data_IF_099875239876
#
_entry.id   IF_099875239876
#
_cell.length_a   1.000
_cell.length_b   1.000
_cell.length_c   1.000
_cell.angle_alpha   90.00
_cell.angle_beta   90.00
_cell.angle_gamma   90.00
#
_symmetry.space_group_name_H-M   'P 1'
#
loop_
_entity.id
_entity.type
_entity.pdbx_description
1 polymer ?
#
# COMPACT_ATOMS: atom_id res chain seq x y z
N UNK A 1 -19.29 25.72 -43.30
CA UNK A 1 -19.72 25.02 -42.19
C UNK A 1 -19.88 23.44 -42.08
N UNK A 2 -19.43 22.34 -43.49
CA UNK A 2 -19.54 21.20 -42.94
C UNK A 2 -18.34 20.42 -42.21
N UNK A 3 -17.29 21.17 -41.91
CA UNK A 3 -15.44 21.00 -41.67
C UNK A 3 -16.00 21.45 -40.01
N UNK A 4 -16.72 22.83 -39.18
CA UNK A 4 -16.72 22.42 -38.26
C UNK A 4 -17.77 21.40 -37.79
N UNK A 5 -18.95 21.35 -38.12
CA UNK A 5 -19.70 20.19 -37.87
C UNK A 5 -19.24 18.93 -37.53
N UNK A 6 -18.11 18.69 -38.58
CA UNK A 6 -17.26 17.36 -38.48
C UNK A 6 -16.65 17.18 -37.11
N UNK A 7 -15.69 18.13 -36.85
CA UNK A 7 -14.88 18.59 -35.81
C UNK A 7 -15.89 18.55 -34.22
N UNK A 8 -16.79 19.01 -34.34
CA UNK A 8 -18.00 19.08 -32.73
C UNK A 8 -18.41 17.24 -32.95
N UNK A 9 -18.77 16.44 -33.77
CA UNK A 9 -19.20 15.48 -34.02
C UNK A 9 -18.01 14.80 -33.37
N UNK A 10 -16.80 14.57 -34.12
CA UNK A 10 -15.76 13.90 -33.67
C UNK A 10 -15.25 14.27 -32.02
N UNK A 11 -15.25 15.91 -31.77
CA UNK A 11 -15.18 15.84 -30.24
C UNK A 11 -16.17 15.38 -29.06
N UNK A 12 -17.46 14.88 -29.55
CA UNK A 12 -18.26 14.49 -28.57
C UNK A 12 -18.41 12.74 -28.71
N UNK A 13 -17.69 12.02 -30.09
CA UNK A 13 -17.36 10.98 -29.75
C UNK A 13 -16.25 10.58 -28.93
N UNK A 14 -14.97 11.27 -29.15
CA UNK A 14 -13.88 11.13 -28.12
C UNK A 14 -14.44 11.71 -26.96
N UNK A 15 -15.42 12.31 -26.89
CA UNK A 15 -15.85 12.49 -25.07
C UNK A 15 -16.11 11.05 -24.62
N UNK A 16 -17.24 10.47 -25.59
CA UNK A 16 -18.20 9.80 -24.95
C UNK A 16 -17.61 7.94 -24.77
N UNK A 17 -16.24 8.02 -25.83
CA UNK A 17 -15.28 6.91 -25.74
C UNK A 17 -14.36 7.17 -24.35
N UNK A 18 -13.77 8.56 -23.92
CA UNK A 18 -13.09 9.11 -23.17
C UNK A 18 -13.93 8.47 -21.63
N UNK A 19 -15.04 8.50 -22.00
CA UNK A 19 -16.54 8.52 -20.39
C UNK A 19 -16.06 7.38 -20.47
N UNK A 20 -16.92 6.40 -21.60
CA UNK A 20 -17.00 4.48 -21.76
C UNK A 20 -15.61 3.88 -21.08
N UNK A 21 -14.19 4.34 -21.18
CA UNK A 21 -13.26 3.92 -20.90
C UNK A 21 -12.92 4.09 -19.48
N UNK A 22 -13.01 5.27 -19.25
CA UNK A 22 -12.89 5.41 -17.73
C UNK A 22 -14.11 4.42 -16.54
N UNK A 23 -15.33 4.66 -17.05
CA UNK A 23 -16.60 3.57 -16.19
C UNK A 23 -15.91 2.14 -16.35
N UNK A 24 -15.13 1.67 -17.84
CA UNK A 24 -14.52 0.32 -18.02
C UNK A 24 -13.85 0.18 -16.50
N UNK A 25 -12.90 1.07 -16.22
CA UNK A 25 -11.94 0.94 -15.28
C UNK A 25 -12.10 1.16 -14.20
N UNK A 26 -13.34 1.62 -13.79
CA UNK A 26 -13.86 1.58 -12.36
C UNK A 26 -14.54 0.32 -12.41
N UNK A 27 -15.37 -0.14 -13.17
CA UNK A 27 -15.63 -1.87 -12.80
C UNK A 27 -14.48 -2.46 -12.93
N UNK A 28 -13.34 -2.53 -13.35
CA UNK A 28 -12.22 -3.20 -13.34
C UNK A 28 -11.75 -3.26 -12.12
N UNK A 29 -11.56 -1.95 -11.58
CA UNK A 29 -10.72 -1.68 -10.34
C UNK A 29 -12.13 -2.32 -8.95
N UNK A 30 -13.41 -1.83 -9.43
CA UNK A 30 -14.50 -2.39 -8.23
C UNK A 30 -14.61 -3.97 -8.35
N UNK A 31 -14.10 -4.85 -9.18
CA UNK A 31 -14.31 -6.20 -9.46
C UNK A 31 -12.60 -6.80 -8.80
N UNK A 32 -12.06 -6.35 -8.62
CA UNK A 32 -10.73 -6.26 -8.34
C UNK A 32 -10.25 -6.37 -6.75
N UNK A 33 -10.87 -5.14 -5.89
CA UNK A 33 -11.72 -4.69 -4.63
C UNK A 33 -12.05 -6.14 -4.23
N UNK A 34 -13.41 -6.27 -5.04
CA UNK A 34 -14.18 -7.16 -4.62
C UNK A 34 -13.35 -8.93 -4.62
N UNK A 35 -12.60 -9.04 -5.41
CA UNK A 35 -11.26 -10.24 -5.96
C UNK A 35 -10.52 -10.61 -4.35
N UNK A 36 -9.94 -9.00 -4.06
CA UNK A 36 -9.22 -9.36 -2.91
C UNK A 36 -10.19 -9.44 -1.81
N UNK A 37 -11.33 -8.58 -1.25
CA UNK A 37 -12.04 -8.99 -0.40
C UNK A 37 -12.36 -10.23 -0.08
N UNK A 38 -12.90 -11.53 -1.01
CA UNK A 38 -13.06 -12.34 -0.71
C UNK A 38 -11.62 -13.24 -0.73
N UNK A 39 -10.23 -13.24 -1.00
CA UNK A 39 -8.97 -13.39 -0.76
C UNK A 39 -8.48 -13.14 1.00
N UNK A 40 -9.53 -11.98 1.16
CA UNK A 40 -8.91 -11.81 2.59
C UNK A 40 -9.95 -12.14 3.66
N UNK A 41 -11.07 -12.83 2.70
CA UNK A 41 -11.55 -13.23 4.24
C UNK A 41 -11.39 -14.22 4.93
N UNK A 42 -11.20 -13.87 6.32
CA UNK A 42 -10.47 -14.96 6.92
C UNK A 42 -11.13 -16.15 7.05
N UNK A 43 -10.67 -17.62 6.48
CA UNK A 43 -11.52 -18.43 7.20
C UNK A 43 -11.27 -18.76 8.86
N UNK A 44 -12.04 -18.93 9.39
CA UNK A 44 -12.16 -19.12 10.97
C UNK A 44 -10.96 -19.75 11.03
N UNK A 45 -10.38 -19.23 11.78
CA UNK A 45 -9.17 -19.60 12.14
C UNK A 45 -9.87 -20.62 13.35
N UNK A 46 -9.63 -21.62 13.84
CA UNK A 46 -9.48 -22.53 15.29
C UNK A 46 -8.10 -22.16 15.80
N UNK A 47 -8.12 -21.60 16.87
CA UNK A 47 -7.55 -21.20 17.57
C UNK A 47 -6.57 -21.95 18.45
N UNK A 48 -5.27 -22.11 16.89
CA UNK A 48 -4.19 -23.35 17.07
C UNK A 48 -3.25 -22.58 16.07
N UNK A 49 -2.23 -21.62 16.76
CA UNK A 49 -0.91 -21.77 16.60
C UNK A 49 -0.51 -19.91 17.02
N UNK A 50 -0.05 -20.11 18.43
CA UNK A 50 0.60 -19.04 18.79
C UNK A 50 2.00 -18.94 18.57
N UNK A 51 2.19 -19.17 17.03
CA UNK A 51 3.66 -19.30 16.83
C UNK A 51 3.90 -17.95 16.00
N UNK A 52 3.72 -16.37 16.14
CA UNK A 52 3.92 -15.13 15.54
C UNK A 52 5.18 -15.72 15.02
N UNK A 53 4.84 -15.49 13.42
CA UNK A 53 6.74 -15.27 12.64
C UNK A 53 7.48 -13.94 12.62
N UNK A 54 8.80 -14.23 13.39
CA UNK A 54 9.51 -12.81 13.62
C UNK A 54 9.89 -12.58 11.69
N UNK A 55 9.75 -10.95 11.14
CA UNK A 55 10.09 -10.55 10.26
C UNK A 55 11.55 -10.25 10.39
N UNK A 56 12.43 -10.93 9.91
CA UNK A 56 13.62 -11.13 9.64
C UNK A 56 14.85 -10.76 8.49
N UNK A 57 15.25 -9.68 8.11
CA UNK A 57 16.00 -10.00 6.66
C UNK A 57 16.91 -10.74 6.70
N UNK A 58 17.44 -12.04 7.46
CA UNK A 58 18.33 -12.89 7.65
C UNK A 58 17.42 -13.96 6.85
N UNK A 59 15.92 -13.61 6.86
CA UNK A 59 15.10 -15.11 6.20
C UNK A 59 15.12 -15.00 4.58
N UNK A 60 15.53 -14.13 4.21
CA UNK A 60 15.71 -13.67 2.77
C UNK A 60 16.40 -14.64 2.04
N UNK A 61 15.55 -15.27 0.85
CA UNK A 61 16.40 -16.30 -0.22
C UNK A 61 16.83 -16.05 -1.20
N UNK A 62 16.54 -14.53 -1.58
CA UNK A 62 17.01 -13.87 -2.74
C UNK A 62 17.12 -12.13 -2.55
N UNK A 63 17.69 -11.68 -3.75
CA UNK A 63 17.68 -10.20 -3.06
C UNK A 63 16.53 -10.15 -4.24
N UNK A 64 15.69 -8.97 -3.13
CA UNK A 64 14.66 -8.01 -3.55
C UNK A 64 14.64 -6.58 -4.47
N UNK A 65 14.25 -6.62 -5.25
CA UNK A 65 14.34 -4.90 -5.82
C UNK A 65 13.37 -4.52 -6.48
N UNK A 66 13.06 -3.11 -5.82
CA UNK A 66 11.78 -2.82 -7.32
C UNK A 66 12.75 -2.22 -8.36
N UNK A 67 11.92 -2.55 -9.44
CA UNK A 67 12.52 -2.04 -10.62
C UNK A 67 11.49 -2.01 -11.54
N UNK A 68 10.58 -0.65 -11.28
CA UNK A 68 9.34 -0.38 -11.91
C UNK A 68 9.69 1.34 -12.64
N UNK A 69 8.88 1.46 -13.48
CA UNK A 69 8.58 2.62 -14.36
C UNK A 69 8.40 3.98 -13.12
N UNK A 70 8.49 5.31 -13.64
CA UNK A 70 8.18 6.02 -13.36
C UNK A 70 6.33 5.66 -12.67
N UNK A 71 6.15 5.99 -11.37
CA UNK A 71 6.69 6.73 -10.00
C UNK A 71 7.49 6.44 -9.00
N UNK A 72 7.58 5.23 -9.58
CA UNK A 72 8.57 3.99 -8.53
C UNK A 72 10.39 4.43 -8.74
N UNK A 73 11.19 4.65 -7.58
CA UNK A 73 12.17 4.51 -7.85
C UNK A 73 13.09 2.96 -7.86
N UNK A 74 13.93 3.07 -8.40
CA UNK A 74 14.87 1.53 -8.78
C UNK A 74 15.47 1.39 -7.14
N UNK A 75 15.21 0.07 -6.61
CA UNK A 75 15.45 0.37 -4.91
C UNK A 75 15.83 -1.04 -4.79
N UNK A 76 16.70 -1.41 -3.85
CA UNK A 76 17.07 -2.94 -3.37
C UNK A 76 16.21 -3.05 -1.93
N UNK A 77 15.43 -3.45 -1.73
CA UNK A 77 14.74 -3.45 -0.82
C UNK A 77 14.99 -3.47 0.55
N UNK A 78 16.03 -4.61 0.61
CA UNK A 78 16.79 -4.81 1.81
C UNK A 78 18.06 -3.98 2.37
N UNK A 79 18.44 -3.01 1.47
CA UNK A 79 18.95 -2.02 1.93
C UNK A 79 18.90 -0.88 2.31
N UNK A 80 16.81 -0.45 1.83
CA UNK A 80 16.28 0.54 2.60
C UNK A 80 15.81 -0.14 4.12
N UNK A 81 15.87 -1.30 4.27
CA UNK A 81 15.32 -1.64 5.48
C UNK A 81 16.47 -2.23 6.88
N UNK A 82 18.01 -2.04 6.31
CA UNK A 82 19.08 -2.09 7.40
C UNK A 82 19.00 -0.87 8.42
N UNK A 83 17.93 0.28 8.21
CA UNK A 83 17.60 1.15 9.18
C UNK A 83 16.63 0.77 9.97
N UNK A 84 15.40 -0.27 9.47
CA UNK A 84 14.26 -0.39 9.70
C UNK A 84 14.07 -1.25 11.34
N UNK A 85 13.97 -0.49 12.38
CA UNK A 85 13.26 -1.33 13.58
C UNK A 85 12.01 -2.30 13.23
N UNK A 86 12.08 -3.71 13.51
CA UNK A 86 11.19 -4.86 13.41
C UNK A 86 10.57 -4.64 15.15
N UNK A 87 9.49 -4.81 15.36
CA UNK A 87 8.08 -4.60 16.74
C UNK A 87 7.85 -6.01 16.49
N UNK A 88 8.06 -6.84 17.44
CA UNK A 88 7.19 -8.38 17.34
C UNK A 88 6.14 -8.21 18.04
N UNK A 89 6.04 -6.42 19.08
CA UNK A 89 4.70 -6.65 19.77
C UNK A 89 2.94 -6.27 19.37
N UNK A 90 3.24 -5.96 18.03
CA UNK A 90 2.15 -5.55 17.02
C UNK A 90 1.34 -6.52 16.65
N UNK A 91 0.27 -6.65 16.36
CA UNK A 91 -0.12 -7.96 15.27
C UNK A 91 0.41 -8.04 14.05
N UNK A 92 0.06 -9.25 13.01
CA UNK A 92 1.07 -9.11 12.19
C UNK A 92 0.62 -8.50 10.72
N UNK A 93 -0.38 -8.22 10.66
CA UNK A 93 -1.17 -6.75 9.44
C UNK A 93 0.15 -5.67 9.70
N UNK A 94 -0.21 -5.47 11.01
CA UNK A 94 -0.05 -4.10 11.71
C UNK A 94 2.00 -4.15 11.21
N UNK A 95 2.90 -5.28 11.60
CA UNK A 95 4.07 -5.31 11.07
C UNK A 95 4.55 -5.03 9.73
N UNK A 96 3.72 -5.72 8.86
CA UNK A 96 3.70 -5.75 7.38
C UNK A 96 3.17 -4.07 7.10
N UNK A 97 2.28 -3.69 7.65
CA UNK A 97 2.20 -2.00 6.72
C UNK A 97 2.99 -1.36 7.63
N UNK A 98 4.02 -1.19 8.79
CA UNK A 98 4.99 -0.08 9.06
C UNK A 98 5.83 -0.90 8.36
N UNK A 99 6.58 -1.68 7.76
CA UNK A 99 7.57 -2.26 6.83
C UNK A 99 6.75 -1.38 5.53
N UNK A 100 6.02 -1.82 4.97
CA UNK A 100 5.33 -1.13 3.96
C UNK A 100 5.34 0.08 3.66
N UNK A 101 5.09 0.93 4.50
CA UNK A 101 4.97 2.50 5.11
C UNK A 101 6.43 2.82 4.88
N UNK A 102 7.02 2.29 5.40
CA UNK A 102 8.70 2.54 5.31
C UNK A 102 9.08 2.51 3.84
N UNK A 103 8.81 1.06 3.52
CA UNK A 103 9.15 1.10 1.92
C UNK A 103 8.48 2.35 0.75
N UNK A 104 7.34 2.91 1.03
CA UNK A 104 6.87 3.26 -0.15
C UNK A 104 6.95 5.14 0.53
N UNK A 105 7.54 5.13 1.61
CA UNK A 105 8.25 6.27 2.10
C UNK A 105 9.52 7.10 1.13
N UNK A 106 9.97 5.51 0.44
CA UNK A 106 11.44 5.49 0.38
C UNK A 106 11.50 6.13 -1.35
N UNK A 107 10.78 4.72 -1.95
CA UNK A 107 10.36 4.63 -2.92
C UNK A 107 9.74 5.35 -3.94
N UNK A 108 8.65 6.01 -3.08
CA UNK A 108 7.40 7.02 -3.61
C UNK A 108 7.52 8.39 -3.71
N UNK A 109 8.58 8.96 -4.38
CA UNK A 109 8.57 10.26 -4.08
C UNK A 109 7.79 11.19 -4.84
N UNK A 110 7.11 10.99 -5.96
CA UNK A 110 6.27 12.02 -6.66
C UNK A 110 5.09 11.58 -7.45
N UNK A 111 3.71 11.76 -6.53
CA UNK A 111 2.92 11.65 -7.33
C UNK A 111 2.14 13.21 -7.47
N UNK A 112 2.62 14.18 -6.62
CA UNK A 112 2.53 15.29 -6.70
C UNK A 112 3.77 16.44 -7.78
N UNK A 113 4.74 15.85 -7.86
CA UNK A 113 5.39 16.27 -9.14
C UNK A 113 5.15 15.95 -9.81
N UNK A 114 4.59 15.10 -10.55
CA UNK A 114 4.42 14.11 -12.26
C UNK A 114 2.84 14.08 -12.56
N UNK A 115 2.29 14.78 -11.33
CA UNK A 115 0.98 15.24 -11.62
C UNK A 115 0.86 16.70 -11.58
N UNK A 116 0.75 17.78 -12.53
CA UNK A 116 0.18 18.98 -12.03
C UNK A 116 -0.93 19.21 -12.12
N UNK A 117 -1.74 18.07 -11.47
CA UNK A 117 -3.06 18.09 -11.64
C UNK A 117 -3.08 18.29 -9.85
N UNK A 118 -4.42 19.36 -9.47
CA UNK A 118 -4.67 19.94 -8.50
C UNK A 118 -4.23 18.65 -7.16
N UNK A 119 -3.95 19.05 -5.80
CA UNK A 119 -4.24 18.64 -4.64
C UNK A 119 -5.30 17.58 -4.10
N UNK A 120 -6.51 18.56 -5.00
CA UNK A 120 -7.85 18.01 -5.41
C UNK A 120 -8.56 16.80 -5.66
N UNK A 121 -7.54 16.66 -7.10
CA UNK A 121 -8.06 15.33 -7.49
C UNK A 121 -7.60 14.00 -6.66
N UNK A 122 -6.40 14.10 -5.94
CA UNK A 122 -5.87 12.87 -5.30
C UNK A 122 -7.27 12.59 -3.76
N UNK A 123 -7.90 13.93 -3.42
CA UNK A 123 -9.10 13.10 -2.31
C UNK A 123 -10.33 12.77 -3.08
N UNK A 124 -9.77 12.64 -4.18
CA UNK A 124 -11.48 11.44 -4.78
C UNK A 124 -10.60 10.28 -4.62
N UNK A 125 -11.72 9.22 -4.69
CA UNK A 125 -11.51 7.93 -3.40
C UNK A 125 -11.43 7.04 -5.01
N UNK A 126 -10.61 7.29 -6.48
CA UNK A 126 -10.13 6.28 -7.39
C UNK A 126 -8.83 6.57 -7.61
N UNK A 127 -8.05 6.01 -6.24
CA UNK A 127 -6.75 5.69 -6.78
C UNK A 127 -6.27 4.23 -7.30
N UNK A 128 -5.15 4.42 -8.67
CA UNK A 128 -4.97 3.27 -9.21
C UNK A 128 -4.46 2.04 -8.08
N UNK A 129 -4.45 0.58 -8.64
CA UNK A 129 -4.00 -0.13 -7.70
C UNK A 129 -2.38 -0.12 -7.83
N UNK A 130 -1.49 -0.66 -7.14
CA UNK A 130 -0.26 -0.81 -7.47
C UNK A 130 0.05 -1.52 -8.73
N UNK A 131 1.30 -0.89 -9.61
CA UNK A 131 1.31 -2.06 -10.81
C UNK A 131 1.61 -3.12 -10.30
N UNK A 132 0.88 -4.28 -10.93
CA UNK A 132 0.80 -5.58 -10.61
C UNK A 132 2.33 -6.33 -10.30
N UNK A 133 3.66 -6.11 -10.87
CA UNK A 133 4.69 -6.23 -10.35
C UNK A 133 5.01 -5.89 -9.23
N UNK A 134 4.93 -4.58 -9.15
CA UNK A 134 5.25 -3.92 -7.53
C UNK A 134 4.10 -4.34 -6.56
N UNK A 135 3.25 -5.14 -6.46
CA UNK A 135 2.71 -5.67 -5.94
C UNK A 135 3.30 -7.07 -5.95
N UNK A 136 3.28 -8.32 -6.11
CA UNK A 136 3.65 -9.49 -6.71
C UNK A 136 5.36 -9.51 -5.54
N UNK A 137 5.80 -8.32 -5.91
CA UNK A 137 7.50 -8.03 -5.59
C UNK A 137 7.38 -8.13 -4.16
N UNK A 138 6.72 -6.82 -3.77
CA UNK A 138 6.50 -6.53 -2.21
C UNK A 138 5.75 -8.13 -1.17
N UNK A 139 4.78 -8.57 -2.55
CA UNK A 139 3.99 -9.50 -1.24
C UNK A 139 5.26 -10.92 -0.98
N UNK A 140 5.43 -11.09 -2.38
CA UNK A 140 6.88 -12.33 -2.13
C UNK A 140 8.14 -11.97 -1.31
N UNK A 141 8.33 -10.55 -1.25
CA UNK A 141 9.32 -10.20 -0.51
C UNK A 141 8.83 -10.36 1.10
N UNK A 142 7.46 -9.49 1.68
CA UNK A 142 7.18 -10.03 2.55
C UNK A 142 6.89 -11.67 3.31
N UNK A 143 6.48 -12.02 1.98
CA UNK A 143 6.85 -14.01 2.35
C UNK A 143 8.25 -14.88 3.04
N UNK A 144 9.24 -14.23 2.04
CA UNK A 144 11.00 -14.37 2.02
C UNK A 144 11.02 -13.83 3.20
N UNK A 145 10.54 -12.12 4.20
CA UNK A 145 11.13 -11.92 5.44
C UNK A 145 10.75 -12.58 6.49
N UNK A 146 9.54 -13.72 6.60
CA UNK A 146 8.98 -14.44 7.41
C UNK A 146 9.14 -15.92 7.08
N UNK A 147 9.95 -16.12 6.48
CA UNK A 147 10.88 -17.31 6.27
C UNK A 147 9.64 -18.46 5.49
N UNK A 148 8.62 -17.82 4.58
CA UNK A 148 7.92 -18.61 4.01
C UNK A 148 8.04 -18.36 2.00
N UNK A 149 9.33 -17.82 2.07
CA UNK A 149 9.69 -17.28 0.58
C UNK A 149 10.29 -18.80 -0.38
N UNK A 150 9.80 -19.67 0.33
CA UNK A 150 10.66 -20.86 -0.34
C UNK A 150 9.67 -20.96 -1.77
N UNK A 151 9.83 -21.14 -3.13
CA UNK A 151 8.87 -20.89 -4.25
C UNK A 151 8.12 -22.53 -4.28
N UNK A 152 8.48 -23.48 -3.47
CA UNK A 152 8.04 -24.84 -3.29
C UNK A 152 6.33 -24.73 -2.44
N UNK A 153 6.66 -23.52 -1.37
CA UNK A 153 5.32 -23.87 -0.40
C UNK A 153 4.19 -23.27 -2.02
N UNK A 154 4.17 -22.64 -2.64
CA UNK A 154 3.50 -22.17 -4.22
C UNK A 154 3.06 -23.69 -4.71
N UNK A 155 3.77 -24.99 -4.57
CA UNK A 155 3.61 -25.83 -5.50
C UNK A 155 2.60 -26.45 -4.75
N UNK A 156 2.04 -26.27 -3.31
CA UNK A 156 1.13 -26.40 -2.36
C UNK A 156 1.67 -28.45 -1.66
N UNK A 157 0.54 -28.98 -1.78
CA UNK A 157 0.81 -30.27 -1.75
C UNK A 157 1.52 -30.57 -2.88
N UNK A 158 1.21 -30.09 -4.07
CA UNK A 158 1.98 -31.33 -5.24
C UNK A 158 3.68 -31.14 -4.72
N UNK A 159 4.51 -30.59 -3.88
CA UNK A 159 5.73 -30.65 -3.42
C UNK A 159 6.09 -31.80 -2.99
N UNK A 160 5.22 -32.65 -2.06
CA UNK A 160 5.13 -34.01 -1.44
C UNK A 160 5.32 -34.81 -2.34
N UNK A 161 4.90 -34.81 -3.53
CA UNK A 161 4.51 -35.77 -4.98
C UNK A 161 5.99 -36.15 -5.36
N UNK A 162 6.53 -34.79 -5.89
CA UNK A 162 8.05 -34.51 -6.14
C UNK A 162 9.08 -34.66 -5.17
N UNK A 163 9.13 -34.97 -4.30
CA UNK A 163 9.96 -35.49 -2.99
C UNK A 163 11.65 -34.26 -3.23
N UNK A 164 10.96 -33.30 -3.99
CA UNK A 164 12.28 -32.18 -3.75
C UNK A 164 13.09 -32.01 -2.50
N UNK A 165 14.11 -31.59 -2.57
CA UNK A 165 14.97 -31.53 -1.42
C UNK A 165 14.50 -31.15 -0.14
N UNK A 166 13.62 -29.73 -0.43
CA UNK A 166 12.84 -29.15 0.76
C UNK A 166 11.92 -29.46 1.25
N UNK A 167 11.21 -30.74 0.40
CA UNK A 167 10.59 -31.79 1.33
C UNK A 167 11.04 -32.64 2.17
N UNK A 168 12.00 -33.52 1.63
CA UNK A 168 13.26 -34.21 2.43
C UNK A 168 13.42 -33.77 3.41
N UNK A 169 13.96 -31.88 3.55
CA UNK A 169 14.11 -31.27 4.76
C UNK A 169 13.57 -31.05 6.16
N UNK A 170 12.13 -31.35 5.63
CA UNK A 170 10.90 -30.81 6.68
C UNK A 170 11.06 -32.10 7.42
N UNK A 171 11.51 -33.23 7.46
CA UNK A 171 11.30 -34.38 8.55
C UNK A 171 12.37 -35.77 8.30
N UNK A 172 12.24 -36.54 9.37
CA UNK A 172 13.14 -37.40 9.02
C UNK A 172 12.23 -38.96 8.54
N UNK A 173 11.01 -38.76 8.56
CA UNK A 173 10.02 -39.52 8.09
C UNK A 173 9.05 -39.28 6.96
N UNK A 174 7.90 -39.76 6.37
CA UNK A 174 7.22 -39.06 5.70
C UNK A 174 5.75 -38.11 6.55
N UNK A 175 5.41 -39.09 7.30
CA UNK A 175 4.55 -38.21 8.34
C UNK A 175 4.52 -36.90 9.10
N UNK A 176 6.05 -36.85 9.25
CA UNK A 176 6.78 -35.82 9.92
C UNK A 176 6.82 -34.83 8.83
N UNK A 177 7.33 -34.91 7.91
CA UNK A 177 7.12 -34.33 6.17
C UNK A 177 5.91 -33.68 6.00
N UNK A 178 4.96 -34.88 6.28
CA UNK A 178 3.60 -34.36 5.41
C UNK A 178 3.20 -33.24 6.44
N UNK A 179 3.02 -33.50 7.81
CA UNK A 179 2.32 -32.61 8.91
C UNK A 179 3.05 -31.52 8.71
N UNK A 180 4.58 -31.10 8.68
CA UNK A 180 5.05 -30.12 8.49
C UNK A 180 4.75 -29.02 7.51
N UNK A 181 4.88 -29.89 6.39
CA UNK A 181 3.96 -29.25 4.69
C UNK A 181 3.10 -28.59 5.17
N UNK A 182 2.20 -29.37 5.51
CA UNK A 182 0.47 -28.70 5.68
C UNK A 182 0.67 -27.92 7.11
N UNK A 183 1.66 -27.96 8.23
CA UNK A 183 1.82 -26.57 8.91
C UNK A 183 2.16 -25.39 8.20
N UNK A 184 3.46 -25.50 7.29
CA UNK A 184 3.74 -24.46 6.22
C UNK A 184 3.17 -24.06 5.25
N UNK A 185 2.17 -25.10 4.88
CA UNK A 185 0.77 -24.13 4.05
C UNK A 185 -0.35 -23.53 4.26
N UNK A 186 -0.91 -24.09 5.73
CA UNK A 186 -1.48 -23.13 6.65
C UNK A 186 -1.06 -22.00 7.15
N UNK A 187 0.24 -21.85 7.45
CA UNK A 187 0.69 -20.33 7.74
C UNK A 187 0.60 -19.17 6.40
N UNK A 188 1.30 -20.09 4.87
CA UNK A 188 1.11 -19.54 3.90
C UNK A 188 -0.08 -19.12 3.47
N UNK A 189 -0.93 -19.41 3.85
CA UNK A 189 -2.47 -18.91 3.45
C UNK A 189 -2.77 -17.92 4.09
N UNK A 190 -2.75 -18.25 5.57
CA UNK A 190 -2.71 -17.31 7.08
C UNK A 190 -2.03 -15.93 6.60
N UNK A 191 -0.53 -16.17 6.39
CA UNK A 191 0.11 -14.48 6.34
C UNK A 191 0.19 -14.05 4.89
N UNK A 192 -0.26 -14.19 3.90
CA UNK A 192 -0.61 -14.10 2.51
C UNK A 192 -1.94 -13.04 2.90
N UNK A 193 -2.55 -13.80 3.47
CA UNK A 193 -3.94 -12.40 3.80
C UNK A 193 -3.69 -11.31 4.59
N UNK A 194 -2.65 -11.30 5.31
CA UNK A 194 -2.32 -10.41 6.56
C UNK A 194 -1.19 -9.50 6.06
N UNK A 195 -0.52 -10.02 4.69
CA UNK A 195 0.42 -9.51 4.09
C UNK A 195 -0.63 -8.34 3.58
N UNK A 196 -1.69 -8.73 2.58
CA UNK A 196 -2.19 -8.27 1.42
C UNK A 196 -2.82 -6.83 2.76
N UNK A 197 -3.36 -7.35 4.19
CA UNK A 197 -4.31 -6.35 4.59
C UNK A 197 -3.06 -5.37 5.07
N UNK A 198 -2.09 -5.99 5.56
CA UNK A 198 -0.76 -5.03 6.10
C UNK A 198 -0.75 -3.74 4.62
N UNK A 199 -0.11 -4.11 3.59
CA UNK A 199 -0.18 -3.72 2.13
C UNK A 199 -0.90 -2.54 1.84
N UNK A 200 -2.56 -2.73 2.11
CA UNK A 200 -3.90 -1.86 2.10
C UNK A 200 -3.87 -0.86 2.89
N UNK A 201 -3.20 -1.03 4.15
CA UNK A 201 -3.21 -0.20 4.87
C UNK A 201 -2.25 0.29 4.78
N UNK A 202 -0.68 0.20 5.02
CA UNK A 202 0.09 1.36 4.16
C UNK A 202 -0.15 1.99 3.25
N UNK A 203 -0.51 1.67 1.97
CA UNK A 203 -1.15 2.64 1.09
C UNK A 203 -2.18 3.07 1.45
N UNK A 204 -3.48 3.14 2.20
CA UNK A 204 -4.23 3.83 2.88
C UNK A 204 -3.33 5.21 3.57
N UNK A 205 -2.30 5.15 4.43
CA UNK A 205 -1.97 5.69 5.22
C UNK A 205 -1.05 6.72 4.78
N UNK A 206 0.03 6.69 3.49
CA UNK A 206 0.67 7.03 2.43
C UNK A 206 0.00 8.05 1.68
N UNK A 207 -1.28 7.48 1.37
CA UNK A 207 -2.26 8.41 0.78
C UNK A 207 -2.94 9.80 1.41
N UNK A 208 -2.87 9.47 3.24
CA UNK A 208 -3.33 10.12 3.99
C UNK A 208 -2.04 11.32 4.27
N UNK A 209 -1.18 11.32 4.03
CA UNK A 209 0.39 11.65 4.46
C UNK A 209 0.48 12.89 3.15
N UNK A 210 0.98 14.20 3.96
CA UNK A 210 1.77 14.94 3.26
C UNK A 210 3.14 15.12 3.24
N UNK A 211 3.24 15.34 1.58
CA UNK A 211 4.83 15.54 1.70
C UNK A 211 5.29 17.36 2.15
N UNK A 212 6.13 17.24 3.36
CA UNK A 212 6.62 18.79 3.25
C UNK A 212 8.05 18.86 2.25
N UNK A 213 7.89 19.76 1.84
CA UNK A 213 8.94 20.17 0.65
C UNK A 213 10.52 20.87 1.08
N UNK A 214 9.66 21.55 2.14
CA UNK A 214 11.17 22.17 2.78
C UNK A 214 12.07 21.14 3.45
N UNK A 215 11.22 20.43 4.13
CA UNK A 215 11.77 19.42 4.99
C UNK A 215 11.97 17.94 4.68
N UNK A 216 11.59 17.70 2.74
CA UNK A 216 12.11 16.52 2.14
C UNK A 216 11.61 15.36 3.27
N UNK A 217 10.25 15.25 3.51
CA UNK A 217 9.98 14.51 4.46
C UNK A 217 8.47 13.95 4.43
N UNK A 218 7.78 12.77 4.54
CA UNK A 218 6.42 12.79 5.39
C UNK A 218 5.97 13.19 6.59
N UNK A 219 4.74 14.00 6.35
CA UNK A 219 4.42 14.27 7.74
C UNK A 219 2.84 13.48 7.42
N UNK A 220 2.57 12.52 8.70
CA UNK A 220 1.26 12.29 9.03
C UNK A 220 0.56 13.29 9.52
N UNK A 221 -0.72 12.72 9.20
CA UNK A 221 -1.80 13.75 9.91
C UNK A 221 -1.85 13.70 11.20
N UNK A 222 -1.74 12.90 12.03
CA UNK A 222 -1.49 13.17 14.00
C UNK A 222 -0.15 13.75 14.09
N UNK A 223 1.05 13.95 12.80
CA UNK A 223 2.35 15.43 12.96
C UNK A 223 1.93 16.44 12.98
N UNK A 224 0.68 16.56 11.73
CA UNK A 224 0.81 17.85 11.46
C UNK A 224 -0.73 18.57 12.27
N UNK A 225 -1.27 17.73 13.30
CA UNK A 225 -1.83 18.03 14.18
C UNK A 225 -1.22 18.85 15.29
N UNK A 226 -0.33 18.19 16.05
CA UNK A 226 0.73 18.93 16.29
C UNK A 226 2.05 20.41 16.11
N UNK A 227 1.91 20.08 14.79
CA UNK A 227 2.81 21.21 13.96
C UNK A 227 1.57 22.57 13.20
N UNK A 228 1.08 22.37 13.29
CA UNK A 228 0.00 23.55 12.90
C UNK A 228 0.31 24.19 14.26
N UNK A 229 0.50 26.03 14.09
CA UNK A 229 0.56 26.96 14.99
C UNK A 229 -1.40 26.35 15.51
N UNK A 230 -1.36 26.46 16.75
CA UNK A 230 -2.61 26.50 17.03
C UNK A 230 -3.59 28.07 17.48
N UNK A 231 -4.61 27.95 16.13
CA UNK A 231 -5.42 29.35 15.31
C UNK A 231 -5.81 29.41 17.12
N UNK A 232 -5.75 29.81 17.74
CA UNK A 232 -6.26 30.28 18.58
C UNK A 232 -8.01 30.89 18.44
N UNK A 233 -9.02 29.90 18.49
CA UNK A 233 -10.09 30.91 17.84
C UNK A 233 -10.24 31.81 18.07
N UNK A 234 -10.44 32.37 19.24
CA UNK A 234 -10.57 33.96 19.83
C UNK A 234 -9.77 34.03 19.71
N UNK A 235 -8.50 34.23 18.82
CA UNK A 235 -7.20 35.33 18.16
C UNK A 235 -7.98 35.89 17.10
N UNK A 236 -8.42 34.74 15.96
CA UNK A 236 -9.35 34.77 14.89
C UNK A 236 -10.34 35.60 15.03
N UNK A 237 -10.99 35.49 15.92
CA UNK A 237 -12.65 36.35 16.36
C UNK A 237 -12.21 37.74 16.80
N UNK A 238 -11.29 38.18 17.34
CA UNK A 238 -10.63 39.38 17.88
C UNK A 238 -9.91 40.01 16.58
N UNK A 239 -9.42 39.35 15.62
CA UNK A 239 -8.87 40.04 14.65
C UNK A 239 -10.15 40.51 13.38
N UNK A 240 -10.88 39.76 13.34
CA UNK A 240 -12.06 40.18 12.55
C UNK A 240 -13.02 41.14 13.04
N UNK A 241 -13.08 41.12 14.59
CA UNK A 241 -13.99 42.21 15.00
C UNK A 241 -13.36 43.43 15.12
N UNK A 242 -11.74 43.69 15.11
CA UNK A 242 -11.27 44.80 15.05
C UNK A 242 -11.59 44.76 13.77
N UNK A 243 -10.93 44.26 12.54
CA UNK A 243 -10.96 44.78 10.87
C UNK A 243 -12.42 45.77 10.80
N UNK A 244 -13.61 44.35 11.64
CA UNK A 244 -15.14 45.31 11.29
C UNK A 244 -15.16 46.51 12.26
N UNK A 245 -14.44 46.41 13.21
CA UNK A 245 -14.31 48.15 13.68
C UNK A 245 -13.86 49.41 13.14
N UNK A 246 -12.35 49.01 12.51
CA UNK A 246 -12.11 49.65 11.57
C UNK A 246 -12.52 50.19 10.46
N UNK A 247 -13.55 49.16 9.69
CA UNK A 247 -14.59 49.21 8.49
C UNK A 247 -15.30 50.06 8.89
N UNK A 248 -15.88 49.83 10.25
CA UNK A 248 -17.21 50.86 10.44
C UNK A 248 -16.85 52.22 10.79
N UNK A 249 -15.59 52.34 11.37
CA UNK A 249 -14.91 53.80 11.65
C UNK A 249 -14.85 54.63 10.46
N UNK A 250 -14.59 54.04 9.44
CA UNK A 250 -13.94 54.68 8.54
C UNK A 250 -15.41 54.61 7.03
N UNK A 251 -16.25 54.23 7.48
CA UNK A 251 -17.53 54.16 6.59
C UNK A 251 -18.97 55.66 7.41
N UNK A 252 -17.95 56.35 8.67
CA UNK A 252 -18.71 57.49 9.21
C UNK A 252 -18.09 58.75 8.88
N UNK A 253 -16.98 58.97 8.35
CA UNK A 253 -16.28 60.10 7.59
C UNK A 253 -17.22 60.20 6.27
#
# INVERSE_FOLDING_TARGET
>A
MRAAASLILEAKQNRSFNKAVYESEIQIAKYDRLARSFESQPRKAKDTHEQTRVLSLNNLTRTWKLDEAAPFKRVEIPELLVRFSFNDTEPCYQNFARVFRFIFQQVYFSLRAHSGINAEYWREKHLQNLPAAVEVTLQDFALDLIGLGDPQLRLGKRAANVRTRFYIELGENEKDRQKKLDELLADFDLYKSEILKGMQLALRDIRSYEYDMEKQQWLSHAKRRRTAPETNPVIELRELQNQNQAYLALSLE
#
